data_IF_318624486453
#
_entry.id   IF_318624486453
#
_cell.length_a   1.000
_cell.length_b   1.000
_cell.length_c   1.000
_cell.angle_alpha   90.00
_cell.angle_beta   90.00
_cell.angle_gamma   90.00
#
_symmetry.space_group_name_H-M   'P 1'
#
loop_
_entity.id
_entity.type
_entity.pdbx_description
1 polymer ?
#
# COMPACT_ATOMS: atom_id res chain seq x y z
N UNK A 1 2.42 14.93 -4.41
CA UNK A 1 2.66 13.41 -3.85
C UNK A 1 1.26 13.11 -4.50
N UNK A 2 1.51 12.15 -5.59
CA UNK A 2 -0.38 11.20 -5.68
C UNK A 2 0.00 9.88 -5.23
N UNK A 3 -1.57 9.16 -4.95
CA UNK A 3 -1.53 8.09 -4.85
C UNK A 3 -0.60 7.04 -4.94
N UNK A 4 -0.40 7.05 -6.49
CA UNK A 4 0.84 6.07 -6.95
C UNK A 4 2.00 6.34 -6.45
N UNK A 5 2.68 7.41 -5.66
CA UNK A 5 3.99 7.85 -5.06
C UNK A 5 3.92 7.12 -3.87
N UNK A 6 2.53 7.64 -3.25
CA UNK A 6 2.45 7.10 -1.96
C UNK A 6 3.05 5.52 -1.45
N UNK A 7 2.01 4.88 -2.65
CA UNK A 7 1.78 2.72 -2.88
C UNK A 7 3.44 2.80 -3.27
N UNK A 8 3.87 2.92 -3.44
CA UNK A 8 5.34 3.24 -4.08
C UNK A 8 6.79 3.41 -3.17
N UNK A 9 5.87 4.25 -1.92
CA UNK A 9 6.94 5.09 -0.85
C UNK A 9 6.68 3.94 0.33
N UNK A 10 5.46 3.30 0.18
CA UNK A 10 5.17 2.60 1.46
C UNK A 10 5.97 1.02 0.88
N UNK A 11 5.65 0.33 -0.32
CA UNK A 11 6.25 -1.22 -0.85
C UNK A 11 7.85 -0.64 -0.60
N UNK A 12 8.41 0.24 -1.35
CA UNK A 12 9.76 0.73 -0.72
C UNK A 12 10.54 0.27 -0.03
N UNK A 13 10.04 1.06 0.71
CA UNK A 13 10.30 1.25 2.67
C UNK A 13 10.33 -0.09 3.19
N UNK A 14 9.05 -0.59 3.05
CA UNK A 14 8.67 -2.14 3.36
C UNK A 14 9.64 -3.54 2.99
N UNK A 15 9.98 -3.07 1.58
CA UNK A 15 11.01 -4.35 1.54
C UNK A 15 12.20 -4.31 1.36
N UNK A 16 12.76 -2.18 1.85
CA UNK A 16 13.87 -2.04 2.47
C UNK A 16 14.37 -2.85 3.71
N UNK A 17 13.42 -2.22 4.38
CA UNK A 17 12.93 -2.93 5.99
C UNK A 17 13.18 -4.43 6.43
N UNK A 18 12.99 -5.31 4.91
CA UNK A 18 12.85 -6.85 4.83
C UNK A 18 11.71 -7.41 5.34
N UNK A 19 10.13 -6.78 4.95
CA UNK A 19 9.05 -7.29 6.18
C UNK A 19 8.07 -7.70 5.06
N UNK A 20 7.49 -8.82 5.55
CA UNK A 20 6.33 -9.02 4.13
C UNK A 20 5.43 -7.77 4.54
N UNK A 21 4.19 -7.65 3.53
CA UNK A 21 3.06 -7.49 3.77
C UNK A 21 2.09 -7.17 5.29
N UNK A 22 2.01 -8.68 5.33
CA UNK A 22 1.69 -9.46 7.34
C UNK A 22 2.37 -8.67 8.31
N UNK A 23 3.67 -9.06 8.25
CA UNK A 23 4.54 -8.02 9.44
C UNK A 23 4.39 -6.80 9.61
N UNK A 24 4.58 -5.95 8.63
CA UNK A 24 3.86 -4.55 8.21
C UNK A 24 2.71 -4.06 8.74
N UNK A 25 1.52 -4.83 8.52
CA UNK A 25 0.38 -4.53 8.99
C UNK A 25 0.13 -5.07 10.18
N UNK A 26 1.00 -6.38 11.03
CA UNK A 26 0.92 -6.34 12.40
C UNK A 26 1.75 -5.46 12.89
N UNK A 27 2.69 -4.46 12.92
CA UNK A 27 3.35 -3.71 13.37
C UNK A 27 2.57 -2.49 13.12
N UNK A 28 1.65 -1.87 12.28
CA UNK A 28 1.34 -0.59 12.06
C UNK A 28 -0.36 -1.04 12.88
N UNK A 29 -0.73 -2.44 13.35
CA UNK A 29 -1.51 -2.38 14.13
C UNK A 29 -3.08 -2.63 12.88
N UNK A 30 -2.96 -2.72 12.09
CA UNK A 30 -3.87 -2.63 10.50
C UNK A 30 -4.17 -3.95 10.45
N UNK A 31 -5.13 -3.86 9.79
CA UNK A 31 -6.14 -5.61 9.14
C UNK A 31 -4.60 -5.64 8.15
N UNK A 32 -5.02 -7.31 7.97
CA UNK A 32 -3.89 -7.86 7.13
C UNK A 32 -3.56 -7.53 5.54
N UNK A 33 -4.96 -7.00 5.43
CA UNK A 33 -4.98 -6.77 3.65
C UNK A 33 -4.92 -5.01 4.09
N UNK A 34 -5.06 -4.61 4.71
CA UNK A 34 -4.12 -3.00 4.21
C UNK A 34 -3.59 -2.68 3.40
N UNK A 35 -2.50 -3.43 4.23
CA UNK A 35 -0.58 -3.21 3.20
C UNK A 35 -0.88 -3.35 1.27
N UNK A 36 -1.37 -4.38 1.38
CA UNK A 36 -1.84 -4.88 -0.06
C UNK A 36 -2.51 -4.09 -0.60
N UNK A 37 -3.91 -3.69 0.01
CA UNK A 37 -5.04 -2.61 -1.11
C UNK A 37 -4.25 -1.09 -0.42
N UNK A 38 -3.19 -0.67 -0.21
CA UNK A 38 -2.13 0.84 0.05
C UNK A 38 -1.25 0.39 -1.47
N UNK A 39 -0.81 -0.68 -1.33
CA UNK A 39 0.44 -1.14 -2.22
C UNK A 39 -0.09 -1.35 -4.21
N UNK A 40 -1.72 -1.37 -3.57
CA UNK A 40 -2.61 -2.21 -5.39
C UNK A 40 -3.22 -1.77 -5.69
N UNK A 41 -4.34 -1.31 -4.20
CA UNK A 41 -6.01 -0.86 -4.54
C UNK A 41 -5.88 0.75 -4.67
N UNK A 42 -5.25 1.51 -3.41
CA UNK A 42 -5.03 2.74 -3.72
C UNK A 42 -4.70 3.41 -5.79
N UNK A 43 -4.28 2.41 -6.05
CA UNK A 43 -3.76 2.71 -7.64
C UNK A 43 -5.25 2.40 -8.52
N UNK A 44 -6.01 1.11 -8.11
CA UNK A 44 -7.10 1.35 -9.24
C UNK A 44 -8.23 1.67 -8.66
N UNK A 45 -8.48 2.61 -7.59
CA UNK A 45 -9.37 3.52 -7.23
C UNK A 45 -9.49 4.72 -8.22
N UNK A 46 -8.27 4.96 -8.94
CA UNK A 46 -8.34 5.87 -10.14
C UNK A 46 -8.70 5.95 -11.13
N UNK A 47 -9.31 4.79 -11.44
CA UNK A 47 -9.46 4.72 -12.60
C UNK A 47 -11.37 3.86 -12.88
N UNK A 48 -12.32 4.61 -11.88
CA UNK A 48 -13.32 4.90 -12.16
C UNK A 48 -13.81 6.37 -12.11
N UNK A 49 -13.46 6.89 -12.46
CA UNK A 49 -13.97 8.15 -12.87
C UNK A 49 -14.98 7.91 -14.56
N UNK A 50 -16.11 8.22 -13.70
CA UNK A 50 -17.22 8.65 -14.78
C UNK A 50 -17.22 9.33 -15.58
N UNK A 51 -16.31 9.81 -17.17
CA UNK A 51 -16.70 10.53 -18.01
C UNK A 51 -17.07 9.77 -19.44
#
# INVERSE_FOLDING_TARGET
>A
MTPDEIAELVRYCRKRSGLTQKELALYAGVGKTVIYDIENRLIRLGLISHS
#
